data_IF_903195746073
#
_entry.id   IF_903195746073
#
_cell.length_a   1.000
_cell.length_b   1.000
_cell.length_c   1.000
_cell.angle_alpha   90.00
_cell.angle_beta   90.00
_cell.angle_gamma   90.00
#
_symmetry.space_group_name_H-M   'P 1'
#
loop_
_entity.id
_entity.type
_entity.pdbx_description
1 polymer ?
#
# COMPACT_ATOMS: atom_id res chain seq x y z
N UNK A 1 9.17 -23.21 5.04
CA UNK A 1 9.57 -22.09 3.93
C UNK A 1 11.68 -21.88 4.41
N UNK A 2 12.15 -22.04 3.82
CA UNK A 2 13.89 -21.91 4.26
C UNK A 2 13.64 -20.76 4.95
N UNK A 3 14.60 -20.68 5.88
CA UNK A 3 14.59 -19.64 6.43
C UNK A 3 15.72 -18.11 6.10
N UNK A 4 16.27 -18.19 4.92
CA UNK A 4 16.91 -17.18 3.95
C UNK A 4 15.22 -16.85 3.07
N UNK A 5 14.05 -17.67 3.05
CA UNK A 5 12.77 -16.68 2.33
C UNK A 5 12.12 -16.09 3.37
N UNK A 6 11.99 -16.37 4.78
CA UNK A 6 11.43 -15.80 5.13
C UNK A 6 11.92 -14.35 5.67
N UNK A 7 13.20 -14.20 5.85
CA UNK A 7 14.06 -12.99 5.45
C UNK A 7 13.78 -11.92 4.32
N UNK A 8 13.42 -12.56 3.34
CA UNK A 8 13.22 -11.73 2.06
C UNK A 8 11.62 -11.19 2.36
N UNK A 9 11.00 -12.26 2.82
CA UNK A 9 9.45 -12.24 3.41
C UNK A 9 9.64 -11.23 4.15
N UNK A 10 10.03 -10.88 5.34
CA UNK A 10 9.55 -9.99 6.16
C UNK A 10 10.18 -8.14 5.55
N UNK A 11 11.41 -8.53 4.68
CA UNK A 11 11.51 -6.93 3.95
C UNK A 11 10.69 -6.77 3.10
N UNK A 12 10.27 -7.54 2.31
CA UNK A 12 9.47 -6.96 1.33
C UNK A 12 7.64 -6.95 1.88
N UNK A 13 7.58 -7.28 3.30
CA UNK A 13 6.69 -6.85 4.34
C UNK A 13 6.80 -5.62 4.42
N UNK A 14 7.54 -5.18 4.98
CA UNK A 14 7.99 -4.52 5.78
C UNK A 14 8.24 -2.70 5.19
N UNK A 15 8.55 -2.94 3.22
CA UNK A 15 8.74 -1.96 1.95
C UNK A 15 7.05 -1.51 1.76
N UNK A 16 6.40 -2.85 1.84
CA UNK A 16 4.91 -2.82 1.57
C UNK A 16 4.22 -2.13 2.57
N UNK A 17 4.25 -2.05 3.31
CA UNK A 17 3.75 -1.81 4.53
C UNK A 17 4.09 -0.12 4.46
N UNK A 18 5.23 0.59 4.40
CA UNK A 18 5.85 1.68 4.34
C UNK A 18 5.50 2.28 2.93
N UNK A 19 5.25 1.58 1.97
CA UNK A 19 5.05 2.00 0.75
C UNK A 19 3.30 2.49 1.05
N UNK A 20 2.56 1.34 1.39
CA UNK A 20 0.69 1.85 1.97
C UNK A 20 0.87 3.35 2.68
N UNK A 21 1.59 3.20 3.66
CA UNK A 21 1.59 4.33 4.79
C UNK A 21 1.40 5.76 3.60
N UNK A 22 2.73 5.67 2.44
CA UNK A 22 2.87 7.17 2.07
C UNK A 22 1.72 7.11 1.30
N UNK A 23 1.18 6.00 0.77
CA UNK A 23 -0.17 6.30 -0.60
C UNK A 23 -1.28 7.11 0.52
N UNK A 24 -0.83 6.04 1.44
CA UNK A 24 -2.65 6.62 2.06
C UNK A 24 -2.34 8.08 2.76
N UNK A 25 -1.18 8.75 3.06
CA UNK A 25 -0.81 10.28 3.09
C UNK A 25 -0.64 11.00 1.68
N UNK A 26 -0.51 10.13 0.75
CA UNK A 26 -0.54 11.29 -0.47
C UNK A 26 -2.22 11.38 -0.44
N UNK A 27 -3.32 10.33 -0.65
CA UNK A 27 -4.63 10.59 -0.28
C UNK A 27 -5.31 11.07 0.26
N UNK A 28 -4.52 11.84 1.75
CA UNK A 28 -5.45 12.47 2.47
C UNK A 28 -4.66 14.26 2.21
N UNK A 29 -3.51 13.90 1.86
CA UNK A 29 -3.00 15.04 1.13
C UNK A 29 -3.34 15.51 -0.08
N UNK A 30 -4.08 14.70 -1.29
CA UNK A 30 -4.65 15.25 -2.44
C UNK A 30 -6.27 15.43 -2.50
N UNK A 31 -6.88 15.13 -0.96
CA UNK A 31 -8.46 15.38 -1.09
C UNK A 31 -8.46 16.44 0.13
N UNK A 32 -7.23 17.15 1.02
CA UNK A 32 -7.43 17.78 1.50
C UNK A 32 -6.91 19.31 0.57
N UNK A 33 -6.21 18.99 -0.34
CA UNK A 33 -6.26 20.08 -1.76
C UNK A 33 -7.47 20.11 -2.54
N UNK A 34 -8.33 19.23 -2.78
CA UNK A 34 -9.22 19.10 -3.99
C UNK A 34 -10.52 19.37 -3.19
N UNK A 35 -10.97 18.72 -1.87
CA UNK A 35 -11.79 18.27 -1.23
C UNK A 35 -13.29 17.39 -1.68
N UNK A 36 -12.73 16.57 -2.76
CA UNK A 36 -13.58 16.05 -3.38
C UNK A 36 -12.45 14.76 -3.76
N UNK A 37 -13.34 13.69 -3.62
CA UNK A 37 -13.09 12.39 -3.99
C UNK A 37 -13.14 12.09 -5.18
N UNK A 38 -13.94 12.97 -5.82
CA UNK A 38 -14.22 12.85 -7.47
C UNK A 38 -12.75 13.05 -8.63
N UNK A 39 -11.97 13.38 -7.85
CA UNK A 39 -10.28 13.55 -8.70
C UNK A 39 -9.98 12.33 -8.90
N UNK A 40 -9.55 12.21 -10.07
CA UNK A 40 -8.76 11.16 -10.99
C UNK A 40 -7.52 10.46 -10.11
N UNK A 41 -7.11 11.29 -9.78
CA UNK A 41 -5.32 10.99 -8.87
C UNK A 41 -5.95 10.60 -7.48
N UNK A 42 -6.57 10.52 -6.89
CA UNK A 42 -7.42 10.17 -5.56
C UNK A 42 -8.22 8.76 -5.43
N UNK A 43 -9.15 8.75 -7.20
CA UNK A 43 -9.44 7.56 -7.66
C UNK A 43 -8.23 6.14 -8.07
N UNK A 44 -7.35 6.66 -8.24
CA UNK A 44 -6.06 5.65 -8.85
C UNK A 44 -5.27 5.93 -7.75
N UNK A 45 -4.96 6.59 -6.96
CA UNK A 45 -3.87 6.03 -5.42
C UNK A 45 -5.02 5.25 -4.47
N UNK A 46 -6.24 5.07 -4.65
CA UNK A 46 -7.10 4.33 -3.43
C UNK A 46 -7.09 2.67 -4.47
N UNK A 47 -7.24 2.72 -5.34
CA UNK A 47 -6.77 1.55 -6.28
C UNK A 47 -5.18 1.12 -6.39
N UNK A 48 -4.62 1.77 -5.87
CA UNK A 48 -2.90 1.28 -5.64
C UNK A 48 -3.14 0.98 -4.30
N UNK A 49 -3.97 1.50 -3.38
CA UNK A 49 -4.22 1.05 -2.30
C UNK A 49 -4.58 -0.16 -1.77
N UNK A 50 -5.72 -0.49 -2.38
CA UNK A 50 -6.36 -1.90 -2.60
C UNK A 50 -5.44 -2.82 -2.53
N UNK A 51 -4.75 -2.58 -4.49
CA UNK A 51 -4.01 -3.64 -4.65
C UNK A 51 -2.97 -4.12 -3.40
N UNK A 52 -1.94 -2.96 -2.84
CA UNK A 52 -1.23 -2.94 -2.15
C UNK A 52 -1.53 -3.90 -0.63
N UNK A 53 -2.70 -3.52 0.25
CA UNK A 53 -3.11 -4.52 1.12
C UNK A 53 -3.38 -6.05 0.20
N UNK A 54 -4.00 -6.14 -0.78
CA UNK A 54 -3.99 -7.38 -1.39
C UNK A 54 -2.32 -8.48 -1.41
N UNK A 55 -1.50 -7.44 -1.78
CA UNK A 55 -0.46 -8.28 -2.15
C UNK A 55 0.27 -8.46 -0.08
N UNK A 56 0.14 -7.64 0.66
CA UNK A 56 0.08 -7.57 2.34
C UNK A 56 -0.45 -8.72 2.68
N UNK A 57 -1.65 -8.97 2.28
CA UNK A 57 -2.28 -10.39 2.78
C UNK A 57 -1.68 -11.50 2.54
N UNK A 58 -1.14 -11.72 1.18
CA UNK A 58 -1.10 -13.03 0.10
C UNK A 58 0.58 -12.87 1.15
N UNK A 59 1.52 -11.97 1.12
CA UNK A 59 2.85 -11.99 1.93
C UNK A 59 2.35 -12.73 3.45
N UNK A 60 1.40 -12.53 4.22
CA UNK A 60 0.75 -12.79 5.27
C UNK A 60 0.47 -14.38 5.09
N UNK A 61 0.24 -14.76 4.49
CA UNK A 61 -0.95 -15.79 4.13
C UNK A 61 0.34 -17.20 3.99
N UNK A 62 1.28 -16.94 2.98
CA UNK A 62 2.40 -16.93 2.46
C UNK A 62 3.39 -17.87 3.66
#
# INVERSE_FOLDING_TARGET
MTVPDTKVQIKLLILFIVGLIVVITAIVALFRANHSFKNAPIIVMSVVAVFMIGVITTLFSL
#
